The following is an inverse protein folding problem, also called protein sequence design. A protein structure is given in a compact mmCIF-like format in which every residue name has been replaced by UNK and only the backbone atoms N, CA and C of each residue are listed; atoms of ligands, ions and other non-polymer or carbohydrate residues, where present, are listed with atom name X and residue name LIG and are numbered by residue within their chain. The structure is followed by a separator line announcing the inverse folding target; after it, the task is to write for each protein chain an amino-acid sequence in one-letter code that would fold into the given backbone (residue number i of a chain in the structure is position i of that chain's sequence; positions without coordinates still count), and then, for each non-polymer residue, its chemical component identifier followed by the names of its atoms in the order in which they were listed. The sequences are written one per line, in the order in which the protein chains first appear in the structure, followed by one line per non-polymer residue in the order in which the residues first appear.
data_IF_268296604505
#
_entry.id   IF_268296604505
#
_cell.length_a   1.000
_cell.length_b   1.000
_cell.length_c   1.000
_cell.angle_alpha   90.00
_cell.angle_beta   90.00
_cell.angle_gamma   90.00
#
_symmetry.space_group_name_H-M   'P 1'
#
loop_
_entity.id
_entity.type
_entity.pdbx_description
1 polymer ?
#
# COMPACT_ATOMS: atom_id res chain seq x y z
N UNK A 1 -9.69 7.35 -14.86
CA UNK A 1 -11.18 6.05 -14.27
C UNK A 1 -12.12 6.65 -15.40
N UNK A 2 -12.32 7.82 -15.88
CA UNK A 2 -13.45 8.18 -16.66
C UNK A 2 -14.46 8.57 -16.38
N UNK A 3 -14.82 8.48 -14.74
CA UNK A 3 -15.68 8.83 -14.05
C UNK A 3 -16.33 10.46 -14.24
N UNK A 4 -17.73 11.07 -14.31
CA UNK A 4 -18.07 11.89 -13.73
C UNK A 4 -18.20 12.64 -12.93
N UNK A 5 -18.02 13.78 -12.72
CA UNK A 5 -18.82 13.98 -11.33
C UNK A 5 -19.15 15.35 -11.78
N UNK A 6 -20.53 15.97 -10.73
CA UNK A 6 -20.77 17.43 -10.59
C UNK A 6 -19.46 18.33 -9.47
N UNK A 7 -18.69 18.96 -10.03
CA UNK A 7 -17.86 19.96 -9.15
C UNK A 7 -19.30 20.72 -8.54
N UNK A 8 -19.19 20.51 -6.87
CA UNK A 8 -20.07 21.80 -6.17
C UNK A 8 -18.78 22.63 -5.54
N UNK A 9 -17.89 22.57 -4.93
CA UNK A 9 -17.27 23.89 -4.96
C UNK A 9 -15.71 23.19 -5.02
N UNK A 10 -14.98 24.43 -5.09
CA UNK A 10 -13.21 24.92 -5.28
C UNK A 10 -12.76 25.72 -4.12
N UNK A 11 -11.88 25.16 -3.65
CA UNK A 11 -10.93 26.24 -3.01
C UNK A 11 -9.62 25.54 -2.18
N UNK A 12 -9.46 26.29 -1.42
CA UNK A 12 -7.68 26.11 -0.77
C UNK A 12 -7.86 25.89 0.89
N UNK A 13 -6.73 25.54 1.67
CA UNK A 13 -6.65 25.47 2.88
C UNK A 13 -5.76 26.79 3.19
N UNK A 14 -6.29 27.45 3.88
CA UNK A 14 -5.29 28.92 4.38
C UNK A 14 -5.72 29.15 6.46
N UNK A 15 -4.78 28.03 7.07
CA UNK A 15 -5.55 26.67 7.19
C UNK A 15 -7.27 26.37 7.32
N UNK A 16 -7.39 27.16 6.94
CA UNK A 16 -9.21 26.41 6.89
C UNK A 16 -9.72 26.55 5.64
N UNK A 17 -10.59 25.58 5.00
CA UNK A 17 -11.12 25.76 3.99
C UNK A 17 -12.05 26.93 3.52
N UNK A 18 -11.66 27.85 2.24
CA UNK A 18 -11.84 29.16 1.95
C UNK A 18 -11.93 28.31 0.06
N UNK A 19 -13.27 28.77 0.06
CA UNK A 19 -13.87 29.00 -1.08
C UNK A 19 -13.10 29.86 -2.30
N UNK A 20 -12.91 29.60 -3.38
CA UNK A 20 -12.23 30.23 -4.85
C UNK A 20 -13.09 29.40 -5.73
N UNK A 21 -12.94 30.74 -7.04
CA UNK A 21 -13.72 30.55 -7.98
C UNK A 21 -13.05 29.77 -9.04
N UNK A 22 -11.52 29.56 -8.78
CA UNK A 22 -10.44 28.78 -9.30
C UNK A 22 -9.41 28.33 -8.90
N UNK A 23 -8.93 27.20 -9.81
CA UNK A 23 -7.64 27.05 -9.25
C UNK A 23 -6.36 27.35 -10.21
N UNK A 24 -5.35 27.97 -10.28
CA UNK A 24 -4.54 28.16 -11.36
C UNK A 24 -3.43 27.25 -10.91
N UNK A 25 -2.75 27.53 -12.39
CA UNK A 25 -1.49 26.44 -12.75
C UNK A 25 -0.55 26.87 -11.62
N UNK A 26 0.04 25.30 -10.52
CA UNK A 26 0.93 25.84 -9.54
C UNK A 26 0.48 25.41 -7.97
N UNK A 27 -1.29 26.38 -8.05
CA UNK A 27 -1.52 25.94 -6.75
C UNK A 27 -2.31 24.76 -6.80
N UNK A 28 -2.12 24.53 -5.17
CA UNK A 28 -2.80 23.34 -4.71
C UNK A 28 -3.90 23.69 -3.77
N UNK A 29 -4.86 23.16 -4.11
CA UNK A 29 -6.37 22.98 -3.12
C UNK A 29 -6.99 22.47 -3.51
N UNK A 30 -8.50 22.22 -3.12
CA UNK A 30 -9.32 21.21 -2.91
C UNK A 30 -10.69 21.23 -4.02
N UNK A 31 -11.30 19.99 -4.45
CA UNK A 31 -12.51 20.30 -5.02
C UNK A 31 -13.24 19.08 -4.25
N UNK A 32 -14.63 19.75 -3.69
CA UNK A 32 -15.89 18.74 -3.48
C UNK A 32 -16.97 18.22 -4.89
N UNK A 33 -17.53 17.10 -4.99
CA UNK A 33 -17.88 16.63 -6.33
C UNK A 33 -18.67 15.19 -5.44
N UNK A 34 -19.44 15.35 -4.15
CA UNK A 34 -20.15 14.34 -3.93
C UNK A 34 -20.05 13.21 -4.22
N UNK A 35 -18.42 12.42 -4.48
CA UNK A 35 -17.70 11.25 -5.03
C UNK A 35 -18.35 10.49 -3.90
N UNK A 36 -18.94 9.46 -4.20
CA UNK A 36 -19.23 8.21 -3.46
C UNK A 36 -18.77 6.83 -3.11
N UNK A 37 -17.79 6.58 -4.50
CA UNK A 37 -17.31 5.65 -4.54
C UNK A 37 -15.84 6.05 -4.76
N UNK A 38 -14.73 5.38 -3.84
CA UNK A 38 -13.52 5.63 -3.87
C UNK A 38 -12.89 5.15 -5.20
N UNK A 39 -13.37 4.38 -5.73
CA UNK A 39 -12.73 3.59 -7.16
C UNK A 39 -13.02 4.47 -8.14
N UNK A 40 -13.60 5.37 -8.13
CA UNK A 40 -14.16 6.63 -9.04
C UNK A 40 -13.32 7.43 -9.18
N UNK A 41 -12.21 8.12 -8.09
CA UNK A 41 -11.52 8.75 -8.03
C UNK A 41 -10.69 8.33 -7.71
N UNK A 42 -9.42 7.74 -7.94
CA UNK A 42 -8.06 7.58 -7.77
C UNK A 42 -7.30 8.27 -7.22
N UNK A 43 -6.25 8.20 -6.08
CA UNK A 43 -5.08 8.90 -6.02
C UNK A 43 -4.35 9.03 -7.11
N UNK A 44 -3.92 10.19 -7.84
CA UNK A 44 -3.45 10.39 -9.06
C UNK A 44 -4.16 10.33 -10.12
N UNK A 45 -5.08 10.70 -10.34
CA UNK A 45 -6.67 10.78 -11.47
C UNK A 45 -6.02 11.86 -12.07
N UNK A 46 -6.37 12.16 -12.88
CA UNK A 46 -5.90 13.75 -13.79
C UNK A 46 -7.59 14.09 -13.79
N UNK A 47 -7.86 15.37 -13.48
CA UNK A 47 -9.11 15.69 -13.37
C UNK A 47 -9.24 16.80 -14.71
N UNK A 48 -9.94 16.88 -15.18
CA UNK A 48 -10.60 17.49 -16.26
C UNK A 48 -12.44 17.74 -16.31
N UNK A 49 -12.44 18.89 -17.79
CA UNK A 49 -13.52 19.13 -17.77
C UNK A 49 -14.36 18.13 -18.79
N UNK A 50 -15.85 17.97 -18.86
CA UNK A 50 -16.64 17.14 -19.58
C UNK A 50 -16.48 17.65 -21.24
N UNK A 51 -16.43 18.92 -21.29
CA UNK A 51 -16.88 19.80 -22.64
C UNK A 51 -15.34 19.45 -23.27
N UNK A 52 -14.18 19.85 -22.32
CA UNK A 52 -12.96 20.15 -23.17
C UNK A 52 -11.91 19.28 -22.46
N UNK A 53 -11.73 17.51 -22.66
CA UNK A 53 -11.19 16.73 -22.07
C UNK A 53 -9.88 16.51 -22.27
N UNK A 54 -9.08 16.71 -21.50
CA UNK A 54 -7.93 16.78 -21.76
C UNK A 54 -7.06 14.88 -22.55
N UNK A 55 -6.54 15.58 -23.24
CA UNK A 55 -6.38 14.62 -24.65
C UNK A 55 -5.24 13.10 -23.76
N UNK A 56 -4.54 13.53 -22.80
CA UNK A 56 -3.95 12.32 -22.05
C UNK A 56 -3.93 12.53 -20.66
N UNK A 57 -3.28 11.85 -19.60
CA UNK A 57 -3.18 11.90 -18.56
C UNK A 57 -1.90 12.80 -18.27
N UNK A 58 -1.93 13.54 -16.83
CA UNK A 58 -0.66 14.21 -16.59
C UNK A 58 0.14 13.01 -15.91
N UNK A 59 1.81 13.11 -16.90
CA UNK A 59 2.97 12.01 -16.33
C UNK A 59 3.46 12.46 -14.92
N UNK A 60 4.05 11.60 -14.23
CA UNK A 60 4.90 11.44 -13.22
C UNK A 60 3.88 10.93 -11.95
N UNK A 61 2.67 10.62 -12.00
CA UNK A 61 2.19 9.65 -10.72
C UNK A 61 2.62 8.29 -11.01
N UNK A 62 2.52 7.66 -10.05
CA UNK A 62 3.22 6.06 -9.75
C UNK A 62 2.30 5.83 -8.78
N UNK A 63 1.39 4.76 -9.07
CA UNK A 63 0.89 3.91 -7.82
C UNK A 63 1.76 3.02 -7.64
N UNK A 64 1.48 3.44 -6.04
CA UNK A 64 2.28 2.93 -5.29
C UNK A 64 1.74 1.15 -4.40
N UNK A 65 2.65 0.65 -5.13
CA UNK A 65 2.08 -1.04 -4.94
C UNK A 65 2.23 -1.30 -3.34
N UNK A 66 1.69 -2.29 -2.84
CA UNK A 66 1.42 -3.40 -1.82
C UNK A 66 2.95 -4.00 -1.66
N UNK A 67 3.59 -3.90 -0.61
CA UNK A 67 5.14 -4.41 -0.21
C UNK A 67 4.66 -6.08 0.69
N UNK A 68 4.17 -5.75 1.44
CA UNK A 68 3.93 -6.79 2.42
C UNK A 68 2.09 -6.98 2.36
N UNK A 69 2.01 -8.14 2.92
CA UNK A 69 0.52 -8.53 2.68
C UNK A 69 0.62 -9.56 3.97
N UNK A 70 -0.75 -9.46 4.67
CA UNK A 70 -1.22 -10.28 6.31
C UNK A 70 -2.56 -10.45 5.67
N UNK A 71 -2.94 -11.69 6.42
CA UNK A 71 -4.68 -11.93 6.74
C UNK A 71 -4.45 -10.97 7.81
N UNK A 72 -5.96 -10.60 7.88
CA UNK A 72 -6.65 -9.90 9.50
C UNK A 72 -8.18 -10.38 9.73
N UNK A 73 -8.17 -10.90 10.71
CA UNK A 73 -9.05 -12.08 10.87
C UNK A 73 -9.22 -11.05 12.06
N UNK A 74 -11.27 -11.25 12.40
CA UNK A 74 -11.67 -11.15 13.17
C UNK A 74 -11.76 -12.30 14.62
N UNK A 75 -11.44 -12.06 15.92
CA UNK A 75 -11.43 -13.10 16.97
C UNK A 75 -12.76 -13.79 17.38
N UNK A 76 -13.84 -13.30 17.00
CA UNK A 76 -14.90 -13.31 16.68
C UNK A 76 -15.57 -13.39 15.48
N UNK A 77 -15.99 -14.79 15.19
CA UNK A 77 -16.86 -14.86 13.32
C UNK A 77 -17.70 -14.04 13.06
N UNK A 78 -18.32 -13.69 14.08
CA UNK A 78 -20.09 -12.60 13.91
C UNK A 78 -19.05 -10.94 13.84
N UNK A 79 -17.99 -10.82 13.86
CA UNK A 79 -17.43 -9.40 13.87
C UNK A 79 -17.00 -9.47 12.35
N UNK A 80 -16.88 -10.11 11.65
CA UNK A 80 -16.26 -10.24 10.16
C UNK A 80 -17.04 -8.75 9.30
N UNK A 81 -18.62 -8.64 9.12
CA UNK A 81 -18.84 -7.52 8.73
C UNK A 81 -18.80 -6.30 9.19
N UNK A 82 -18.10 -6.00 10.79
CA UNK A 82 -17.82 -4.88 11.33
C UNK A 82 -16.26 -4.74 10.71
N UNK A 83 -15.74 -5.54 10.71
CA UNK A 83 -14.54 -5.49 9.94
C UNK A 83 -14.04 -4.98 8.82
N UNK A 84 -15.04 -5.28 8.05
CA UNK A 84 -15.48 -5.03 6.58
C UNK A 84 -15.35 -3.52 6.37
N UNK A 85 -16.51 -2.84 7.32
CA UNK A 85 -16.83 -1.26 7.42
C UNK A 85 -15.68 -1.08 8.04
N UNK A 86 -15.33 -1.33 9.01
CA UNK A 86 -14.14 -0.75 9.11
C UNK A 86 -12.83 -0.24 8.51
N UNK A 87 -12.15 -1.44 7.98
CA UNK A 87 -11.53 -1.70 6.48
C UNK A 87 -11.69 -0.63 5.44
N UNK A 88 -13.11 -0.73 4.93
CA UNK A 88 -13.58 0.42 4.34
C UNK A 88 -13.34 1.57 4.63
N UNK A 89 -13.91 1.70 5.85
CA UNK A 89 -13.70 3.47 6.58
C UNK A 89 -12.62 3.86 6.44
N UNK A 90 -11.40 3.25 6.72
CA UNK A 90 -10.11 3.81 7.21
C UNK A 90 -9.23 3.55 5.98
N UNK A 91 -9.53 3.01 4.44
CA UNK A 91 -9.23 3.54 3.06
C UNK A 91 -9.93 4.48 2.40
N UNK A 92 -11.06 5.14 3.29
CA UNK A 92 -11.00 6.49 2.91
C UNK A 92 -9.88 7.67 3.00
N UNK A 93 -9.27 7.48 4.22
CA UNK A 93 -8.20 8.26 4.45
C UNK A 93 -6.86 7.67 4.19
N UNK A 94 -6.78 6.31 3.99
CA UNK A 94 -5.49 5.47 3.44
C UNK A 94 -5.91 5.04 2.56
N UNK A 95 -5.79 5.72 1.03
CA UNK A 95 -5.58 5.31 0.09
C UNK A 95 -4.65 3.85 -0.56
N UNK A 96 -4.09 3.71 0.30
CA UNK A 96 -2.61 2.56 0.05
C UNK A 96 -3.17 1.35 0.59
N UNK A 97 -3.93 1.14 1.67
CA UNK A 97 -4.39 -0.02 2.14
C UNK A 97 -5.36 -0.40 1.22
N UNK A 98 -5.04 -1.71 0.38
CA UNK A 98 -5.56 -2.79 -0.27
C UNK A 98 -6.28 -3.98 0.69
N UNK A 99 -7.59 -4.19 0.33
CA UNK A 99 -7.99 -5.35 0.98
C UNK A 99 -9.14 -6.29 -0.27
N UNK A 100 -8.72 -7.73 0.21
CA UNK A 100 -9.53 -8.69 -0.65
C UNK A 100 -10.09 -9.84 0.93
N UNK A 101 -11.47 -9.94 0.32
CA UNK A 101 -12.34 -10.73 1.23
C UNK A 101 -10.93 -12.40 1.29
N UNK A 102 -10.71 -12.75 2.21
CA UNK A 102 -9.99 -14.04 2.52
C UNK A 102 -10.88 -15.59 3.46
N UNK A 103 -10.60 -16.54 3.43
CA UNK A 103 -11.28 -17.73 4.19
C UNK A 103 -9.96 -18.72 4.46
N UNK A 104 -9.53 -18.95 5.52
CA UNK A 104 -8.56 -19.37 6.12
C UNK A 104 -9.39 -21.08 6.96
N UNK A 105 -8.92 -22.10 6.56
CA UNK A 105 -9.07 -23.32 7.77
C UNK A 105 -9.23 -23.13 8.73
N UNK A 106 -8.62 -22.14 9.61
CA UNK A 106 -8.01 -22.27 10.86
C UNK A 106 -8.72 -21.18 11.69
N UNK A 107 -9.11 -19.93 10.52
CA UNK A 107 -9.05 -18.59 11.28
C UNK A 107 -10.73 -18.36 10.96
N UNK A 108 -11.12 -19.08 9.61
CA UNK A 108 -12.58 -18.81 8.99
C UNK A 108 -12.15 -17.84 8.03
N UNK A 109 -13.32 -16.80 8.13
CA UNK A 109 -13.34 -15.75 7.00
C UNK A 109 -12.64 -14.39 7.54
N UNK A 110 -11.83 -13.37 6.50
CA UNK A 110 -10.85 -12.41 6.59
C UNK A 110 -10.89 -11.71 6.10
N UNK A 111 -9.77 -10.98 5.93
CA UNK A 111 -9.53 -10.36 4.76
C UNK A 111 -7.64 -10.66 4.45
N UNK A 112 -7.31 -10.38 3.15
CA UNK A 112 -6.19 -9.96 2.96
C UNK A 112 -5.70 -8.99 2.61
N UNK A 113 -4.87 -8.11 3.06
CA UNK A 113 -4.59 -6.65 3.30
C UNK A 113 -3.57 -6.08 2.62
N UNK A 114 -3.14 -5.64 2.11
CA UNK A 114 -1.96 -5.32 1.32
C UNK A 114 -1.39 -3.93 2.00
N UNK A 115 -0.18 -3.80 2.68
CA UNK A 115 0.33 -2.84 3.05
C UNK A 115 1.97 -1.84 2.25
N UNK A 116 1.92 -1.12 2.20
CA UNK A 116 3.44 -0.46 2.01
C UNK A 116 4.67 -0.89 2.89
N UNK A 117 4.71 -1.25 3.94
CA UNK A 117 5.57 -2.14 4.76
C UNK A 117 5.14 -2.29 6.25
N UNK A 118 5.54 -3.20 6.71
CA UNK A 118 5.60 -3.68 8.77
C UNK A 118 5.00 -2.63 9.13
N UNK A 119 5.63 -1.06 9.23
CA UNK A 119 5.33 -0.20 9.86
C UNK A 119 3.84 0.23 9.53
N UNK A 120 3.58 0.76 8.29
CA UNK A 120 2.25 0.89 7.74
C UNK A 120 1.49 -0.38 8.35
N UNK A 121 1.42 -1.85 8.49
CA UNK A 121 0.76 -2.83 8.43
C UNK A 121 0.39 -2.94 10.28
N UNK A 122 1.51 -2.31 11.08
CA UNK A 122 1.63 -1.94 12.22
C UNK A 122 0.27 -0.68 12.94
N UNK A 123 0.46 0.33 12.10
CA UNK A 123 -0.62 1.52 12.12
C UNK A 123 -1.90 1.26 12.14
N UNK A 124 -2.11 0.48 10.56
CA UNK A 124 -3.71 -0.27 10.06
C UNK A 124 -4.26 -1.16 11.22
N UNK A 125 -3.40 -1.93 11.89
CA UNK A 125 -4.02 -2.94 13.06
C UNK A 125 -3.89 -1.96 14.36
N UNK A 126 -3.50 -0.95 14.74
CA UNK A 126 -3.40 -0.32 16.09
C UNK A 126 -4.68 0.57 15.67
N UNK A 127 -4.67 1.22 14.75
CA UNK A 127 -5.93 1.95 14.06
C UNK A 127 -7.60 1.47 14.40
N UNK A 128 -7.35 0.03 13.79
CA UNK A 128 -8.06 -0.83 13.97
C UNK A 128 -9.11 -1.21 15.19
N UNK A 129 -8.02 -1.68 15.90
CA UNK A 129 -8.20 -1.72 17.33
C UNK A 129 -8.55 -0.56 18.08
N UNK A 130 -8.16 0.39 17.58
CA UNK A 130 -8.32 1.92 18.98
C UNK A 130 -9.63 2.15 18.36
N UNK A 131 -9.52 2.73 16.95
CA UNK A 131 -10.56 3.81 16.77
C UNK A 131 -11.90 3.51 16.34
N UNK A 132 -12.19 1.50 15.71
CA UNK A 132 -13.03 0.69 15.14
C UNK A 132 -12.99 -0.19 16.52
N UNK A 133 -12.57 -0.33 17.54
CA UNK A 133 -12.76 -1.83 18.48
C UNK A 133 -12.59 -3.01 17.74
N UNK A 134 -11.73 -3.07 16.78
CA UNK A 134 -11.64 -4.79 16.46
C UNK A 134 -10.66 -5.17 17.02
N UNK A 135 -11.28 -6.83 17.93
CA UNK A 135 -10.05 -7.67 17.91
C UNK A 135 -10.02 -8.53 16.74
N UNK A 136 -8.81 -8.85 16.95
CA UNK A 136 -7.52 -9.27 15.21
C UNK A 136 -6.46 -10.76 15.50
N UNK A 137 -6.53 -11.33 14.84
CA UNK A 137 -5.68 -12.24 14.63
C UNK A 137 -5.13 -11.64 13.17
N UNK A 138 -3.63 -11.22 13.27
CA UNK A 138 -2.68 -10.98 12.24
C UNK A 138 -2.01 -12.13 11.92
N UNK A 139 -2.06 -12.36 10.84
CA UNK A 139 -1.12 -13.60 10.25
C UNK A 139 0.74 -13.05 10.13
N UNK A 140 1.60 -13.58 10.26
CA UNK A 140 2.80 -13.72 9.58
C UNK A 140 2.51 -12.78 8.61
N UNK A 141 3.57 -11.54 8.18
CA UNK A 141 3.44 -10.89 7.26
C UNK A 141 4.29 -11.61 5.87
N UNK A 142 3.96 -11.51 4.66
CA UNK A 142 4.64 -11.95 3.73
C UNK A 142 4.31 -11.26 2.14
N UNK A 143 5.54 -11.30 1.71
CA UNK A 143 5.72 -10.78 0.32
C UNK A 143 5.32 -11.24 -0.94
N UNK A 144 5.31 -10.44 -1.98
CA UNK A 144 5.30 -10.57 -2.70
C UNK A 144 6.13 -11.60 -3.92
N UNK A 145 5.87 -12.89 -4.20
CA UNK A 145 6.75 -13.69 -5.07
C UNK A 145 6.84 -13.78 -6.38
N UNK A 146 7.48 -14.53 -7.61
CA UNK A 146 7.49 -14.88 -8.74
C UNK A 146 7.97 -16.01 -8.87
N UNK A 147 6.71 -17.18 -9.39
CA UNK A 147 6.68 -18.20 -9.77
C UNK A 147 6.63 -18.85 -11.15
N UNK A 148 8.09 -18.96 -11.39
CA UNK A 148 8.50 -19.38 -13.19
C UNK A 148 7.66 -20.80 -12.94
N UNK A 149 7.06 -20.95 -13.75
CA UNK A 149 6.49 -21.89 -14.33
C UNK A 149 7.06 -22.85 -15.59
N UNK A 150 7.27 -24.31 -15.66
CA UNK A 150 7.64 -25.12 -16.54
C UNK A 150 7.76 -24.73 -18.11
N UNK A 151 6.37 -24.20 -18.26
CA UNK A 151 6.00 -23.55 -19.57
C UNK A 151 6.64 -22.30 -19.93
N UNK A 152 7.59 -21.45 -19.01
CA UNK A 152 8.31 -20.10 -18.92
C UNK A 152 7.56 -18.94 -18.48
N UNK A 153 6.12 -19.21 -18.34
CA UNK A 153 5.00 -17.77 -17.61
C UNK A 153 5.54 -17.92 -16.30
N UNK A 154 5.72 -16.57 -16.22
CA UNK A 154 5.91 -15.78 -14.50
C UNK A 154 4.71 -15.01 -13.67
N UNK A 155 3.89 -15.47 -13.06
CA UNK A 155 2.88 -15.45 -12.08
C UNK A 155 3.30 -14.75 -10.67
N UNK A 156 2.99 -14.25 -10.10
CA UNK A 156 2.74 -12.98 -8.99
C UNK A 156 2.13 -14.05 -7.65
N UNK A 157 2.76 -13.96 -6.83
CA UNK A 157 2.06 -15.14 -5.56
C UNK A 157 2.05 -14.17 -3.98
N UNK A 158 0.64 -13.51 -4.28
CA UNK A 158 1.00 -12.76 -2.99
C UNK A 158 0.36 -13.66 -1.70
N UNK A 159 -0.22 -14.85 -2.10
CA UNK A 159 -0.72 -15.14 -1.13
C UNK A 159 -0.09 -16.64 -1.00
N UNK A 160 0.66 -17.42 -0.09
CA UNK A 160 1.25 -19.02 -0.38
C UNK A 160 0.16 -19.89 -0.38
N UNK A 161 -1.46 -20.08 0.09
CA UNK A 161 -1.99 -21.09 -0.27
C UNK A 161 -2.65 -20.67 -1.62
N UNK A 162 -2.18 -20.24 -2.34
CA UNK A 162 -2.50 -20.24 -3.75
C UNK A 162 -1.08 -20.88 -4.57
N UNK A 163 0.12 -21.40 -3.80
CA UNK A 163 1.27 -21.58 -4.38
C UNK A 163 0.84 -23.12 -5.24
N UNK A 164 1.46 -23.77 -6.24
CA UNK A 164 1.31 -24.41 -7.25
C UNK A 164 1.99 -25.84 -6.67
N UNK A 165 1.54 -26.61 -6.62
CA UNK A 165 1.91 -28.13 -7.04
C UNK A 165 3.35 -28.36 -7.26
N UNK A 166 4.26 -29.05 -6.01
CA UNK A 166 5.84 -29.10 -6.25
C UNK A 166 6.10 -29.97 -7.61
N UNK A 167 6.19 -29.20 -8.63
CA UNK A 167 6.62 -30.13 -9.69
C UNK A 167 5.68 -29.40 -11.25
N UNK A 168 4.78 -28.32 -11.02
CA UNK A 168 4.31 -27.51 -11.71
C UNK A 168 5.26 -26.60 -12.30
N UNK A 169 6.02 -26.06 -11.29
CA UNK A 169 7.12 -25.00 -11.44
C UNK A 169 8.56 -24.40 -11.53
N UNK A 170 9.12 -23.95 -11.76
CA UNK A 170 10.62 -24.39 -12.03
C UNK A 170 11.23 -23.62 -10.92
N UNK A 171 11.18 -22.78 -10.56
CA UNK A 171 11.88 -21.11 -9.81
C UNK A 171 10.53 -20.78 -8.91
N UNK A 172 11.41 -20.09 -7.43
CA UNK A 172 10.31 -19.29 -7.00
C UNK A 172 11.61 -18.31 -6.76
N UNK A 173 11.18 -16.71 -6.84
CA UNK A 173 11.76 -15.92 -6.85
C UNK A 173 11.29 -15.02 -5.81
N UNK A 174 12.25 -13.83 -4.74
CA UNK A 174 11.51 -13.33 -3.64
C UNK A 174 12.10 -12.22 -4.08
N UNK A 175 11.61 -10.97 -3.94
CA UNK A 175 12.18 -9.80 -4.40
C UNK A 175 13.20 -9.40 -3.48
N UNK A 176 13.79 -8.41 -4.35
CA UNK A 176 15.33 -7.91 -3.38
C UNK A 176 15.55 -6.54 -3.52
N UNK A 177 15.31 -5.48 -2.19
CA UNK A 177 15.52 -4.15 -2.31
C UNK A 177 17.37 -3.71 -2.40
N UNK A 178 17.36 -2.77 -3.07
CA UNK A 178 18.75 -1.75 -3.18
C UNK A 178 18.50 -0.77 -1.68
N UNK A 179 19.61 -0.87 -0.50
CA UNK A 179 18.57 -0.04 0.59
C UNK A 179 20.63 0.96 0.43
N UNK A 180 20.38 2.41 0.21
CA UNK A 180 20.69 3.24 0.61
C UNK A 180 21.03 3.77 2.02
N UNK A 181 22.19 3.79 2.98
CA UNK A 181 22.18 3.30 4.47
C UNK A 181 22.97 4.73 4.65
N UNK A 182 22.84 5.77 5.36
CA UNK A 182 23.48 7.13 5.61
C UNK A 182 23.90 6.59 6.83
N UNK A 183 24.94 6.46 7.79
CA UNK A 183 25.22 6.12 9.46
C UNK A 183 25.86 7.31 10.15
N UNK A 184 26.36 7.37 10.83
CA UNK A 184 27.67 8.24 11.52
C UNK A 184 28.42 7.00 11.78
N UNK A 185 29.73 6.30 11.50
CA UNK A 185 31.01 6.03 12.04
C UNK A 185 30.67 4.72 12.81
N UNK A 186 30.33 5.11 13.72
CA UNK A 186 30.48 4.14 15.44
C UNK A 186 29.14 3.53 14.82
N UNK A 187 28.66 3.04 14.06
CA UNK A 187 27.28 2.42 14.34
C UNK A 187 27.49 1.69 13.27
N UNK A 188 28.60 1.52 12.27
CA UNK A 188 28.58 1.01 11.03
C UNK A 188 28.54 -0.57 11.57
N UNK A 189 29.33 -0.80 11.99
CA UNK A 189 29.97 -2.43 12.29
C UNK A 189 28.07 -2.67 12.82
N UNK A 190 27.30 -2.25 13.63
CA UNK A 190 26.27 -3.04 13.95
C UNK A 190 24.93 -2.77 12.90
N UNK A 191 25.00 -1.70 11.66
CA UNK A 191 24.53 -1.62 10.39
C UNK A 191 24.81 -3.10 9.32
N UNK A 192 26.33 -2.98 9.90
CA UNK A 192 26.77 -4.12 8.82
C UNK A 192 26.56 -5.41 9.44
N UNK A 193 26.28 -6.13 10.97
CA UNK A 193 26.23 -7.06 11.41
C UNK A 193 24.77 -7.26 10.62
N UNK A 194 23.53 -6.44 11.11
CA UNK A 194 22.23 -6.18 10.69
C UNK A 194 22.05 -6.74 9.45
N UNK A 195 22.67 -6.38 8.44
CA UNK A 195 22.70 -6.67 7.13
C UNK A 195 22.68 -8.13 6.81
N UNK A 196 24.05 -8.30 7.16
CA UNK A 196 24.39 -9.79 6.94
C UNK A 196 23.64 -10.93 7.32
N UNK A 197 22.87 -10.39 9.00
CA UNK A 197 21.80 -11.43 9.23
C UNK A 197 20.86 -11.52 8.53
N UNK A 198 20.29 -10.41 7.88
CA UNK A 198 18.91 -10.03 7.01
C UNK A 198 19.56 -11.12 5.38
N UNK A 199 20.87 -11.54 5.23
CA UNK A 199 20.82 -12.32 3.73
C UNK A 199 21.47 -10.96 2.72
N UNK A 200 21.59 -9.88 3.66
CA UNK A 200 22.05 -8.16 2.71
C UNK A 200 23.18 -8.93 1.85
N UNK A 201 24.08 -8.06 0.65
CA UNK A 201 24.99 -7.97 0.32
C UNK A 201 25.83 -6.99 0.31
N UNK A 202 26.77 -6.09 0.43
CA UNK A 202 27.58 -5.01 0.40
C UNK A 202 27.40 -4.88 -1.03
N UNK A 203 26.95 -3.43 -1.96
CA UNK A 203 27.05 -3.19 -2.94
C UNK A 203 28.43 -2.26 -2.74
N UNK A 204 28.50 -1.26 -2.24
CA UNK A 204 29.14 0.02 -2.44
C UNK A 204 29.45 0.48 -0.69
N UNK A 205 30.69 1.32 -0.37
CA UNK A 205 30.88 2.02 1.00
C UNK A 205 31.19 3.40 0.52
N UNK A 206 30.85 4.06 0.54
CA UNK A 206 31.86 5.35 0.72
C UNK A 206 31.71 6.91 2.33
N UNK A 207 32.92 7.16 2.51
CA UNK A 207 32.84 7.88 3.61
C UNK A 207 32.56 9.55 3.33
N UNK A 208 31.86 10.07 4.15
CA UNK A 208 31.36 10.87 4.44
C UNK A 208 31.64 11.95 5.19
N UNK A 209 33.13 12.32 5.43
CA UNK A 209 33.69 12.72 6.52
C UNK A 209 32.67 11.87 7.90
N UNK A 210 32.07 12.54 8.80
CA UNK A 210 32.33 11.31 9.81
C UNK A 210 31.01 10.57 9.96
N UNK A 211 30.30 10.68 8.70
CA UNK A 211 29.01 9.68 8.02
C UNK A 211 29.63 8.75 6.74
N UNK A 212 29.12 7.25 6.90
CA UNK A 212 29.03 6.16 5.85
C UNK A 212 28.00 6.16 5.17
N UNK A 213 27.97 6.03 3.77
CA UNK A 213 26.96 5.31 2.99
C UNK A 213 27.15 4.25 2.42
#
# INVERSE_FOLDING_TARGET
TGAEHLCEQVGVFTPKSVARDSLSAGEVGFITAGIKELASAKVGDTVTLVGNPASEALPGFKEIKSQVFAGLYPVDSHEYDQLRDALTKLQLNDASLHFEPETSQALGFGFRCGFLGLLHMDIVQERLEREYNQNLITTAPTVEYEIVMKDGTVNLLENPSKLPDPGKFEEIREPIITATILVPDAYLGNVMTLCNLKRGAQIDMKYMGHQVM
#
